data_IF_950711484125
#
_entry.id   IF_950711484125
#
_cell.length_a   1.000
_cell.length_b   1.000
_cell.length_c   1.000
_cell.angle_alpha   90.00
_cell.angle_beta   90.00
_cell.angle_gamma   90.00
#
_symmetry.space_group_name_H-M   'P 1'
#
loop_
_entity.id
_entity.type
_entity.pdbx_description
1 polymer ?
#
# COMPACT_ATOMS: atom_id res chain seq x y z
N UNK A 1 0.19 -5.44 25.07
CA UNK A 1 -0.10 -3.85 24.29
C UNK A 1 0.01 -4.13 22.90
N UNK A 2 -0.73 -4.71 21.94
CA UNK A 2 -0.53 -5.14 20.79
C UNK A 2 -0.32 -3.73 19.81
N UNK A 3 0.20 -3.98 19.32
CA UNK A 3 0.91 -2.61 18.49
C UNK A 3 0.08 -2.47 17.37
N UNK A 4 -0.62 -3.06 16.79
CA UNK A 4 -1.66 -2.72 16.17
C UNK A 4 -3.19 -2.31 15.86
N UNK A 5 -3.10 -1.13 16.60
CA UNK A 5 -4.05 -0.29 16.40
C UNK A 5 -3.91 0.87 15.15
N UNK A 6 -5.23 0.92 14.59
CA UNK A 6 -4.70 2.08 13.51
C UNK A 6 -3.90 3.30 14.11
N UNK A 7 -3.01 3.37 13.67
CA UNK A 7 -2.15 4.30 14.23
C UNK A 7 -2.59 5.75 13.89
N UNK A 8 -2.91 5.53 12.52
CA UNK A 8 -3.59 7.13 12.03
C UNK A 8 -5.08 6.82 11.37
N UNK A 9 -6.21 7.32 11.80
CA UNK A 9 -7.27 7.15 11.70
C UNK A 9 -7.45 8.65 10.56
N UNK A 10 -8.61 8.27 9.80
CA UNK A 10 -9.19 9.63 8.20
C UNK A 10 -10.56 9.78 8.66
N UNK A 11 -10.49 10.74 9.68
CA UNK A 11 -12.07 11.17 10.46
C UNK A 11 -12.10 12.44 9.88
N UNK A 12 -13.32 12.76 9.04
CA UNK A 12 -13.62 14.31 8.47
C UNK A 12 -12.89 14.59 7.06
N UNK A 13 -12.14 13.65 6.68
CA UNK A 13 -11.05 14.28 5.97
C UNK A 13 -9.65 14.79 6.79
N UNK A 14 -9.85 14.05 7.77
CA UNK A 14 -8.32 14.91 8.44
C UNK A 14 -7.87 13.40 9.46
N UNK A 15 -6.16 13.61 9.09
CA UNK A 15 -5.43 12.44 9.89
C UNK A 15 -5.64 12.84 11.54
N UNK A 16 -5.74 11.68 11.92
CA UNK A 16 -5.99 12.21 13.88
C UNK A 16 -5.38 10.52 14.27
N UNK A 17 -4.05 11.09 14.89
CA UNK A 17 -3.32 9.97 15.53
C UNK A 17 -3.87 9.49 17.02
N UNK A 18 -3.47 7.91 16.56
CA UNK A 18 -4.30 7.53 17.69
C UNK A 18 -3.61 6.14 18.91
N UNK A 19 -4.03 5.45 19.78
CA UNK A 19 -3.07 4.61 20.61
C UNK A 19 -1.52 5.26 21.11
N UNK A 20 -0.67 3.79 20.28
CA UNK A 20 0.51 4.36 20.51
C UNK A 20 1.85 4.81 19.51
N UNK A 21 0.58 5.38 18.11
CA UNK A 21 0.75 6.89 17.48
C UNK A 21 0.83 7.72 18.20
N UNK A 22 0.03 8.22 18.75
CA UNK A 22 0.94 9.21 19.46
C UNK A 22 1.72 9.95 20.51
N UNK A 23 2.78 8.66 20.97
CA UNK A 23 3.87 8.34 21.52
C UNK A 23 5.19 8.59 20.66
N UNK A 24 4.73 8.02 19.43
CA UNK A 24 5.65 7.89 18.42
C UNK A 24 6.43 9.79 17.61
N UNK A 25 7.66 10.23 18.11
CA UNK A 25 7.85 11.65 18.08
C UNK A 25 8.06 12.22 16.35
N UNK A 26 8.22 11.27 15.65
CA UNK A 26 7.96 11.37 13.88
C UNK A 26 6.63 11.63 13.90
N UNK A 27 5.76 11.87 14.52
CA UNK A 27 4.55 12.08 13.97
C UNK A 27 4.08 13.35 15.01
N UNK A 28 4.20 13.15 15.88
CA UNK A 28 3.95 14.85 16.73
C UNK A 28 3.86 16.12 16.27
N UNK A 29 5.56 16.17 15.70
CA UNK A 29 5.39 16.85 15.23
C UNK A 29 4.43 17.61 13.41
N UNK A 30 4.18 16.55 12.85
CA UNK A 30 3.26 16.76 11.54
C UNK A 30 2.15 17.48 11.64
N UNK A 31 2.01 18.00 10.89
CA UNK A 31 0.20 19.04 10.35
C UNK A 31 0.02 17.84 9.99
N UNK A 32 -2.02 17.88 10.26
CA UNK A 32 -3.03 16.90 10.11
C UNK A 32 -2.69 16.48 8.59
N UNK A 33 -2.57 17.33 7.74
CA UNK A 33 -2.26 17.23 5.98
C UNK A 33 -1.29 16.40 6.26
N UNK A 34 -0.13 16.31 6.67
CA UNK A 34 1.02 15.70 6.40
C UNK A 34 1.31 14.38 6.93
N UNK A 35 0.49 14.40 8.20
CA UNK A 35 0.00 12.79 8.67
C UNK A 35 -0.97 12.11 7.57
N UNK A 36 -1.94 12.76 7.25
CA UNK A 36 -2.49 11.86 5.59
C UNK A 36 -1.93 11.80 4.64
N UNK A 37 -0.85 12.57 4.38
CA UNK A 37 0.23 12.28 3.41
C UNK A 37 0.86 10.91 4.00
N UNK A 38 1.40 10.96 5.10
CA UNK A 38 2.07 9.59 5.91
C UNK A 38 0.83 8.54 5.71
N UNK A 39 0.18 8.30 5.61
CA UNK A 39 -0.96 7.85 5.87
C UNK A 39 -1.45 6.79 4.24
N UNK A 40 -1.52 7.57 3.48
CA UNK A 40 -2.05 7.69 2.18
C UNK A 40 -0.80 7.15 1.31
N UNK A 41 0.14 7.44 1.49
CA UNK A 41 1.31 7.22 1.13
C UNK A 41 2.36 5.76 1.16
N UNK A 42 1.70 5.54 2.66
CA UNK A 42 2.50 4.14 2.77
C UNK A 42 1.64 3.14 3.43
N UNK A 43 0.16 3.38 3.82
CA UNK A 43 -0.88 2.51 4.36
C UNK A 43 -1.22 1.41 3.07
N UNK A 44 -0.84 0.37 3.26
CA UNK A 44 -1.46 -0.46 1.80
C UNK A 44 -2.78 -0.60 1.93
N UNK A 45 -3.57 -0.38 2.74
CA UNK A 45 -5.62 -0.15 2.50
C UNK A 45 -5.32 1.23 1.98
N UNK A 46 -4.58 2.41 1.88
CA UNK A 46 -4.73 3.46 0.82
C UNK A 46 -5.16 3.14 -0.58
N UNK A 47 -6.02 3.82 -0.98
CA UNK A 47 -6.61 4.29 -2.32
C UNK A 47 -5.67 4.23 -3.46
N UNK A 48 -4.46 4.50 -2.94
CA UNK A 48 -3.22 4.79 -3.98
C UNK A 48 -2.45 4.08 -3.74
N UNK A 49 -2.19 2.68 -2.89
CA UNK A 49 -1.74 1.33 -3.28
C UNK A 49 -1.53 1.10 -4.23
N UNK A 50 -2.18 0.90 -5.51
CA UNK A 50 -1.87 0.57 -6.38
C UNK A 50 -1.03 1.12 -7.92
N UNK A 51 -0.26 2.07 -6.76
CA UNK A 51 0.17 2.87 -8.00
C UNK A 51 1.94 2.79 -7.47
N UNK A 52 3.21 2.58 -8.11
CA UNK A 52 4.39 2.98 -8.01
C UNK A 52 4.63 4.35 -6.96
N UNK A 53 6.00 3.85 -6.41
CA UNK A 53 5.94 4.58 -4.95
C UNK A 53 6.17 6.02 -5.66
N UNK A 54 6.37 6.53 -6.79
CA UNK A 54 7.22 7.94 -7.20
C UNK A 54 5.55 8.52 -7.70
N UNK A 55 4.51 8.07 -8.67
CA UNK A 55 3.58 8.19 -8.88
C UNK A 55 2.37 8.47 -7.64
N UNK A 56 2.68 7.42 -6.67
CA UNK A 56 1.40 7.41 -5.85
C UNK A 56 2.43 8.78 -4.90
N UNK A 57 3.36 8.84 -4.96
CA UNK A 57 3.68 10.07 -3.84
C UNK A 57 3.01 11.52 -4.66
N UNK A 58 3.24 11.48 -5.93
CA UNK A 58 2.51 12.79 -7.13
C UNK A 58 0.94 12.44 -6.81
N UNK A 59 0.66 11.66 -6.75
CA UNK A 59 -1.47 11.47 -6.38
C UNK A 59 -1.36 11.83 -5.10
N UNK A 60 -1.05 11.09 -4.59
CA UNK A 60 -1.90 11.40 -2.92
C UNK A 60 -1.35 13.14 -2.46
N UNK A 61 0.11 13.93 -2.80
CA UNK A 61 0.10 15.59 -3.00
C UNK A 61 -1.02 15.85 -3.62
N UNK A 62 -1.25 15.58 -4.65
CA UNK A 62 -2.07 16.06 -5.79
C UNK A 62 -3.36 16.09 -4.90
N UNK A 63 -4.08 15.42 -4.57
CA UNK A 63 -5.38 14.70 -3.46
C UNK A 63 -5.58 15.74 -2.46
N UNK A 64 -4.81 15.76 -1.42
CA UNK A 64 -4.47 16.39 -0.26
C UNK A 64 -4.14 17.96 -0.27
N UNK A 65 -3.23 18.35 -0.93
CA UNK A 65 -2.76 19.46 -0.83
C UNK A 65 -3.27 20.31 -2.56
N UNK A 66 -4.00 19.69 -3.51
CA UNK A 66 -3.63 20.36 -4.58
C UNK A 66 -2.48 20.45 -5.88
N UNK A 67 -3.35 19.96 -7.03
CA UNK A 67 -1.95 19.51 -8.21
C UNK A 67 -1.11 20.79 -8.30
N UNK A 68 -1.62 22.54 -7.90
CA UNK A 68 -0.39 23.59 -8.25
C UNK A 68 0.09 23.67 -6.85
N UNK A 69 0.13 22.58 -5.41
CA UNK A 69 0.70 23.07 -4.37
C UNK A 69 2.50 22.68 -4.86
N UNK A 70 3.20 23.43 -4.06
CA UNK A 70 4.67 23.57 -4.05
C UNK A 70 4.83 22.99 -2.87
N UNK A 71 3.90 21.83 -2.51
CA UNK A 71 4.26 21.30 -1.27
C UNK A 71 5.36 19.97 -1.61
N UNK A 72 6.67 19.60 -0.67
CA UNK A 72 7.55 18.78 -1.36
C UNK A 72 7.69 18.04 0.37
N UNK A 73 7.75 16.87 0.04
CA UNK A 73 7.97 16.04 1.07
C UNK A 73 9.43 16.35 1.93
N UNK A 74 9.51 16.75 3.34
CA UNK A 74 10.57 17.24 3.71
C UNK A 74 10.91 16.34 4.55
N UNK A 75 12.40 15.78 5.51
CA UNK A 75 12.66 14.83 5.68
C UNK A 75 12.36 14.92 7.03
N UNK A 76 11.48 15.46 7.57
CA UNK A 76 10.60 14.68 8.81
C UNK A 76 9.49 13.70 8.24
N UNK A 77 8.56 14.36 7.23
CA UNK A 77 7.94 13.70 6.58
C UNK A 77 8.08 12.16 6.01
N UNK A 78 9.50 12.09 5.31
CA UNK A 78 9.89 11.02 5.22
C UNK A 78 10.31 10.35 6.26
N UNK A 79 10.64 10.98 7.23
CA UNK A 79 10.93 9.81 8.31
C UNK A 79 10.40 9.00 8.98
N UNK A 80 8.68 10.26 9.34
CA UNK A 80 7.26 9.74 9.54
C UNK A 80 6.89 8.41 8.34
N UNK A 81 7.27 8.77 7.24
CA UNK A 81 6.75 7.35 6.02
C UNK A 81 7.70 6.28 6.64
N UNK A 82 9.19 6.19 6.47
CA UNK A 82 9.49 5.19 7.15
C UNK A 82 9.64 4.11 8.39
N UNK A 83 9.03 5.31 9.60
CA UNK A 83 8.53 4.74 10.77
C UNK A 83 7.09 4.30 11.04
N UNK A 84 6.04 4.91 10.08
CA UNK A 84 5.09 4.26 9.73
C UNK A 84 4.95 2.90 8.95
N UNK A 85 5.45 3.05 8.23
CA UNK A 85 6.28 1.50 7.27
C UNK A 85 6.45 0.58 8.48
N UNK A 86 7.42 0.43 9.02
CA UNK A 86 8.04 -0.31 9.63
C UNK A 86 6.86 -0.52 11.05
N UNK A 87 6.03 0.25 11.23
CA UNK A 87 4.88 0.09 12.66
C UNK A 87 3.62 -1.09 11.92
N UNK A 88 3.35 -0.95 10.71
CA UNK A 88 2.50 -1.42 9.80
C UNK A 88 2.54 -2.64 9.39
N UNK A 89 4.32 -3.03 9.11
CA UNK A 89 4.89 -4.50 8.32
C UNK A 89 4.50 -5.24 9.11
N UNK A 90 3.80 -6.44 8.59
CA UNK A 90 3.55 -7.72 8.57
C UNK A 90 4.02 -8.52 7.80
N UNK A 91 4.60 -9.84 7.94
CA UNK A 91 5.01 -10.53 6.86
C UNK A 91 4.01 -10.97 5.36
N UNK A 92 2.53 -10.64 6.01
CA UNK A 92 1.66 -11.05 5.09
C UNK A 92 1.54 -9.73 4.09
N UNK A 93 1.72 -8.26 4.73
CA UNK A 93 1.87 -6.90 4.24
C UNK A 93 2.94 -7.03 3.20
N UNK A 94 4.32 -7.18 3.68
CA UNK A 94 5.50 -7.22 2.79
C UNK A 94 5.01 -8.15 1.75
N UNK A 95 5.05 -9.11 1.69
CA UNK A 95 4.49 -10.18 0.83
C UNK A 95 3.51 -9.61 -0.23
N UNK A 96 2.45 -8.84 0.32
CA UNK A 96 1.24 -8.03 -0.31
C UNK A 96 1.84 -7.22 -1.20
N UNK A 97 2.65 -6.16 -0.91
CA UNK A 97 3.37 -5.08 -1.58
C UNK A 97 4.79 -5.66 -2.78
N UNK A 98 4.47 -6.88 -2.57
CA UNK A 98 6.21 -7.41 -3.58
C UNK A 98 4.78 -7.96 -4.84
N UNK A 99 3.84 -8.38 -4.17
CA UNK A 99 3.50 -9.37 -5.26
C UNK A 99 2.32 -7.73 -6.09
N UNK A 100 2.07 -7.02 -5.25
CA UNK A 100 1.55 -5.88 -6.32
C UNK A 100 2.69 -5.29 -7.07
N UNK A 101 3.76 -4.72 -6.60
CA UNK A 101 4.96 -3.97 -7.61
C UNK A 101 5.14 -5.71 -8.82
N UNK A 102 5.37 -6.86 -8.49
CA UNK A 102 5.46 -7.73 -9.59
C UNK A 102 4.36 -7.74 -10.58
N UNK A 103 2.95 -7.33 -10.40
CA UNK A 103 1.72 -7.21 -11.10
C UNK A 103 1.98 -6.05 -12.06
N UNK A 104 2.96 -4.77 -11.24
CA UNK A 104 2.62 -3.62 -12.25
C UNK A 104 3.40 -3.65 -12.81
N UNK A 105 5.01 -4.64 -12.97
CA UNK A 105 5.62 -4.49 -13.49
C UNK A 105 5.49 -5.50 -14.66
N UNK A 106 4.71 -6.48 -14.36
CA UNK A 106 4.24 -7.16 -15.34
C UNK A 106 3.01 -6.68 -16.29
N UNK A 107 2.22 -5.79 -16.01
CA UNK A 107 1.35 -4.94 -16.71
C UNK A 107 2.32 -4.08 -17.73
N UNK A 108 2.76 -3.42 -17.13
CA UNK A 108 4.32 -2.67 -18.06
C UNK A 108 4.59 -3.07 -19.32
N UNK A 109 4.81 -4.51 -18.79
CA UNK A 109 5.91 -5.04 -19.94
C UNK A 109 5.06 -5.54 -20.92
N UNK A 110 3.66 -5.87 -20.58
CA UNK A 110 2.58 -5.82 -21.48
C UNK A 110 2.06 -5.26 -22.28
N UNK A 111 2.31 -4.08 -21.87
CA UNK A 111 1.51 -2.58 -22.32
C UNK A 111 3.11 -2.68 -23.37
N UNK A 112 3.85 -2.56 -23.79
CA UNK A 112 4.91 -2.27 -24.13
C UNK A 112 5.48 -2.91 -25.12
N UNK A 113 5.00 -4.16 -25.13
CA UNK A 113 5.79 -5.10 -26.34
C UNK A 113 4.96 -4.86 -27.53
N UNK A 114 5.85 -4.74 -28.43
CA UNK A 114 5.80 -4.49 -29.83
C UNK A 114 5.79 -5.83 -30.48
N UNK A 115 4.56 -5.81 -31.37
CA UNK A 115 4.68 -7.34 -32.29
C UNK A 115 4.65 -7.57 -33.20
N UNK A 116 5.08 -6.48 -33.91
CA UNK A 116 5.64 -6.13 -35.08
C UNK A 116 7.23 -6.02 -35.20
N UNK A 117 8.10 -6.29 -33.83
CA UNK A 117 9.64 -6.67 -33.88
C UNK A 117 9.90 -8.08 -34.45
N UNK A 118 10.74 -8.16 -35.80
CA UNK A 118 11.49 -9.10 -35.89
C UNK A 118 12.87 -8.98 -35.65
N UNK A 119 13.15 -9.98 -35.60
CA UNK A 119 14.70 -10.62 -35.71
C UNK A 119 15.08 -10.51 -36.76
N UNK A 120 16.94 -10.36 -36.96
CA UNK A 120 17.60 -10.11 -37.95
C UNK A 120 17.48 -11.43 -39.06
N UNK A 121 16.47 -12.29 -39.32
CA UNK A 121 16.13 -13.38 -39.38
C UNK A 121 14.95 -13.26 -40.32
N UNK A 122 13.94 -11.86 -40.13
CA UNK A 122 12.67 -12.11 -40.40
C UNK A 122 11.44 -12.94 -39.73
N UNK A 123 12.11 -13.50 -38.15
CA UNK A 123 10.69 -13.87 -37.57
C UNK A 123 10.54 -13.05 -36.45
N UNK A 124 9.13 -12.89 -36.13
CA UNK A 124 8.60 -12.86 -34.97
C UNK A 124 9.74 -12.67 -33.51
N UNK A 125 9.97 -11.35 -32.48
CA UNK A 125 10.84 -11.65 -31.98
C UNK A 125 9.59 -11.94 -30.99
N UNK A 126 8.62 -11.88 -30.56
CA UNK A 126 7.17 -11.86 -29.98
C UNK A 126 5.88 -13.12 -30.12
N UNK A 127 6.43 -14.39 -30.19
CA UNK A 127 5.47 -14.82 -30.53
C UNK A 127 4.26 -14.80 -30.21
N UNK A 128 2.75 -15.02 -30.73
CA UNK A 128 1.60 -14.81 -30.37
C UNK A 128 1.40 -15.97 -29.55
N UNK A 129 1.44 -17.39 -29.34
CA UNK A 129 1.34 -18.31 -29.00
C UNK A 129 1.93 -17.51 -27.35
N UNK A 130 3.04 -17.47 -26.81
CA UNK A 130 3.76 -17.37 -25.99
C UNK A 130 3.03 -16.15 -25.11
N UNK A 131 2.97 -14.94 -25.87
CA UNK A 131 2.03 -13.72 -25.40
C UNK A 131 0.64 -14.48 -24.56
N UNK A 132 -0.64 -15.33 -25.82
CA UNK A 132 -1.50 -16.21 -24.62
C UNK A 132 -1.03 -17.01 -23.57
N UNK A 133 -0.14 -17.61 -23.39
CA UNK A 133 0.45 -18.42 -22.41
C UNK A 133 0.68 -17.62 -20.88
N UNK A 134 1.64 -16.46 -21.66
CA UNK A 134 1.83 -15.47 -21.03
C UNK A 134 1.04 -14.79 -19.92
N UNK A 135 -0.31 -14.47 -20.44
CA UNK A 135 -1.44 -13.95 -20.04
C UNK A 135 -2.46 -14.61 -19.13
N UNK A 136 -2.52 -16.44 -19.63
CA UNK A 136 -3.31 -17.16 -18.81
C UNK A 136 -2.17 -17.14 -17.71
N UNK A 137 -0.89 -17.49 -17.54
CA UNK A 137 -0.46 -17.02 -15.71
C UNK A 137 -0.65 -16.00 -15.49
N UNK A 138 -0.50 -14.98 -15.74
CA UNK A 138 -0.82 -13.31 -15.53
C UNK A 138 -2.13 -13.37 -14.66
N UNK A 139 -3.31 -14.14 -15.36
CA UNK A 139 -4.45 -14.34 -14.69
C UNK A 139 -4.28 -15.53 -13.43
N UNK A 140 -3.67 -16.36 -13.28
CA UNK A 140 -3.24 -17.30 -12.10
C UNK A 140 -2.39 -16.03 -10.73
N UNK A 141 -1.56 -15.10 -11.37
CA UNK A 141 -1.07 -14.01 -10.20
C UNK A 141 -2.17 -13.21 -9.75
N UNK A 142 -2.66 -12.66 -10.58
CA UNK A 142 -3.65 -11.54 -9.89
C UNK A 142 -4.95 -12.38 -9.17
N UNK A 143 -4.87 -13.83 -9.08
CA UNK A 143 -5.70 -14.77 -8.17
C UNK A 143 -4.94 -14.80 -6.62
N UNK A 144 -3.52 -15.30 -7.07
CA UNK A 144 -3.24 -15.24 -6.15
C UNK A 144 -2.97 -13.65 -5.71
N UNK A 145 -2.30 -12.83 -5.78
CA UNK A 145 -2.80 -11.42 -5.33
C UNK A 145 -4.54 -11.16 -4.18
N UNK A 146 -5.06 -11.58 -5.00
CA UNK A 146 -6.51 -11.40 -4.32
C UNK A 146 -6.72 -12.37 -3.51
N UNK A 147 -6.01 -13.41 -3.13
CA UNK A 147 -5.94 -14.63 -1.94
C UNK A 147 -4.88 -13.54 -0.81
N UNK A 148 -4.17 -13.04 -1.18
CA UNK A 148 -2.77 -12.19 -0.38
C UNK A 148 -3.55 -11.10 0.00
N UNK A 149 -4.51 -10.38 -0.36
CA UNK A 149 -5.35 -9.18 0.05
C UNK A 149 -6.43 -9.78 1.18
N UNK A 150 -7.01 -10.86 1.31
CA UNK A 150 -7.65 -11.52 1.99
C UNK A 150 -6.86 -12.46 3.49
N UNK A 151 -5.83 -12.39 2.97
CA UNK A 151 -5.16 -13.11 4.19
C UNK A 151 -4.62 -12.08 4.67
N UNK A 152 -4.21 -10.70 4.23
CA UNK A 152 -4.20 -9.67 5.35
C UNK A 152 -5.07 -9.24 6.03
N UNK A 153 -6.32 -9.00 4.97
CA UNK A 153 -7.28 -9.00 6.09
C UNK A 153 -8.14 -9.69 7.35
N UNK A 154 -7.89 -11.05 7.11
CA UNK A 154 -8.22 -11.66 7.80
C UNK A 154 -7.44 -11.69 9.27
N UNK A 155 -5.75 -11.61 8.86
CA UNK A 155 -5.18 -10.81 9.81
C UNK A 155 -5.39 -9.74 10.94
N UNK A 156 -6.01 -8.81 10.25
CA UNK A 156 -6.02 -6.94 11.20
C UNK A 156 -7.90 -7.66 11.68
N UNK A 157 -8.43 -8.44 10.95
CA UNK A 157 -9.70 -9.04 11.96
C UNK A 157 -9.44 -9.70 12.89
N UNK A 158 -8.70 -10.92 12.85
CA UNK A 158 -8.44 -11.87 13.89
C UNK A 158 -7.48 -10.55 14.93
N UNK A 159 -6.70 -9.63 14.58
CA UNK A 159 -6.39 -8.74 15.47
C UNK A 159 -7.24 -8.12 15.97
N UNK A 160 -8.31 -7.81 15.82
CA UNK A 160 -9.34 -6.74 16.27
C UNK A 160 -10.38 -7.61 17.17
N UNK A 161 -10.63 -8.62 17.03
CA UNK A 161 -11.38 -9.61 17.39
C UNK A 161 -11.33 -9.92 18.70
N UNK A 162 -9.35 -9.74 19.39
CA UNK A 162 -9.02 -10.75 20.31
C UNK A 162 -8.99 -9.33 21.07
N UNK A 163 -9.40 -7.83 20.82
CA UNK A 163 -9.39 -7.07 21.52
C UNK A 163 -10.66 -6.39 22.25
N UNK A 164 -11.76 -7.38 21.78
CA UNK A 164 -13.01 -6.58 22.09
C UNK A 164 -13.52 -8.39 23.22
N UNK A 165 -12.23 -8.77 23.48
CA UNK A 165 -13.18 -10.30 24.14
C UNK A 165 -12.96 -10.48 25.63
N UNK A 166 -11.73 -8.78 26.03
CA UNK A 166 -10.87 -8.31 27.43
C UNK A 166 -12.25 -7.30 28.15
N UNK A 167 -12.85 -6.65 27.69
CA UNK A 167 -13.56 -5.57 28.78
C UNK A 167 -15.24 -6.20 28.61
N UNK A 168 -15.91 -6.91 28.19
CA UNK A 168 -17.05 -7.58 28.45
C UNK A 168 -16.70 -8.11 30.12
N UNK A 169 -15.94 -8.39 31.16
CA UNK A 169 -15.60 -9.76 31.77
C UNK A 169 -15.32 -8.90 33.49
N UNK A 170 -15.25 -7.59 33.53
CA UNK A 170 -14.71 -6.94 34.15
C UNK A 170 -15.67 -5.80 35.11
N UNK A 171 -16.97 -6.04 35.09
CA UNK A 171 -17.98 -5.34 35.86
C UNK A 171 -19.28 -6.43 36.09
N UNK A 172 -18.96 -7.73 35.91
CA UNK A 172 -20.13 -8.49 37.26
C UNK A 172 -19.81 -9.10 37.73
N UNK A 173 -19.53 -8.23 39.13
CA UNK A 173 -19.46 -8.65 40.60
C UNK A 173 -21.06 -7.88 41.38
#
# INVERSE_FOLDING_TARGET
>A
MSLRDELIHIVDNKAVLSGYALTVIEFKELKPKELAFVYFTTDHKSPFSVYEWEQRVIEVKNSIFGADSKFTPNSKVLAACKKYDKLIETSAVRLLRAARESVIKLEKYFRDIDLTLIDDNGRPIFHAKDLINNLEKMGKVVDGLRNLEEIVKKEEQAANTNRGGIEVNKYSM
#
